data_IF_758020789659
#
_entry.id   IF_758020789659
#
_cell.length_a   1.000
_cell.length_b   1.000
_cell.length_c   1.000
_cell.angle_alpha   90.00
_cell.angle_beta   90.00
_cell.angle_gamma   90.00
#
_symmetry.space_group_name_H-M   'P 1'
#
loop_
_entity.id
_entity.type
_entity.pdbx_description
1 polymer ?
#
# COMPACT_ATOMS: atom_id res chain seq x y z
N UNK A 1 -14.10 -11.85 25.37
CA UNK A 1 -13.97 -13.54 24.95
C UNK A 1 -12.89 -12.88 23.97
N UNK A 2 -11.72 -13.46 23.97
CA UNK A 2 -11.14 -13.29 22.31
C UNK A 2 -11.56 -14.42 21.51
N UNK A 3 -11.50 -13.92 20.29
CA UNK A 3 -12.55 -14.88 19.30
C UNK A 3 -10.92 -15.56 18.90
N UNK A 4 -11.00 -16.77 19.08
CA UNK A 4 -9.85 -17.63 18.36
C UNK A 4 -10.10 -17.67 16.88
N UNK A 5 -8.72 -17.01 16.14
CA UNK A 5 -8.55 -17.39 14.94
C UNK A 5 -8.63 -18.45 14.32
N UNK A 6 -9.51 -19.05 13.67
CA UNK A 6 -9.90 -20.19 13.10
C UNK A 6 -8.61 -20.85 12.18
N UNK A 7 -8.22 -21.95 12.26
CA UNK A 7 -7.18 -22.49 11.42
C UNK A 7 -7.34 -22.03 9.63
N UNK A 8 -8.62 -21.97 9.18
CA UNK A 8 -9.19 -21.46 8.42
C UNK A 8 -9.00 -19.93 7.67
N UNK A 9 -8.97 -18.94 8.72
CA UNK A 9 -8.37 -17.68 9.03
C UNK A 9 -6.85 -17.69 9.00
N UNK A 10 -6.33 -18.75 9.63
CA UNK A 10 -4.95 -18.24 10.05
C UNK A 10 -4.46 -18.99 7.99
N UNK A 11 -4.76 -19.48 7.20
CA UNK A 11 -4.74 -19.70 6.43
C UNK A 11 -4.62 -18.74 5.22
N UNK A 12 -5.94 -18.21 5.30
CA UNK A 12 -6.33 -16.98 4.49
C UNK A 12 -4.90 -16.16 4.95
N UNK A 13 -4.89 -15.91 6.07
CA UNK A 13 -4.73 -14.55 6.52
C UNK A 13 -2.55 -14.93 5.88
N UNK A 14 -2.20 -15.99 6.04
CA UNK A 14 -1.00 -16.06 5.01
C UNK A 14 -0.69 -15.96 3.90
N UNK A 15 -1.94 -16.86 3.25
CA UNK A 15 -2.06 -16.59 1.40
C UNK A 15 -2.19 -15.28 0.96
N UNK A 16 -2.85 -14.45 1.56
CA UNK A 16 -2.83 -12.94 1.62
C UNK A 16 -1.35 -12.40 2.27
N UNK A 17 -0.80 -12.39 2.70
CA UNK A 17 -0.05 -12.07 3.40
C UNK A 17 1.47 -12.23 1.72
N UNK A 18 1.18 -13.55 1.41
CA UNK A 18 2.50 -13.74 0.28
C UNK A 18 2.09 -13.16 -0.58
N UNK A 19 0.75 -12.98 -1.37
CA UNK A 19 0.08 -12.12 -2.40
C UNK A 19 0.65 -10.55 -1.57
N UNK A 20 0.35 -10.11 -0.90
CA UNK A 20 0.81 -9.08 -0.45
C UNK A 20 2.60 -8.67 -0.79
N UNK A 21 3.77 -9.76 -0.42
CA UNK A 21 4.70 -9.81 -0.63
C UNK A 21 5.32 -10.02 -1.98
N UNK A 22 4.52 -10.88 -2.69
CA UNK A 22 4.42 -11.28 -4.48
C UNK A 22 4.62 -9.65 -4.97
N UNK A 23 3.23 -8.78 -4.71
CA UNK A 23 2.55 -7.89 -5.47
C UNK A 23 4.37 -6.81 -5.08
N UNK A 24 5.01 -6.60 -3.87
CA UNK A 24 6.12 -5.62 -3.98
C UNK A 24 7.23 -6.32 -4.12
N UNK A 25 7.53 -7.55 -4.25
CA UNK A 25 8.57 -8.03 -5.05
C UNK A 25 8.59 -7.48 -6.80
N UNK A 26 7.41 -8.01 -6.99
CA UNK A 26 7.35 -7.52 -8.93
C UNK A 26 7.38 -5.72 -8.81
N UNK A 27 6.95 -5.27 -7.65
CA UNK A 27 7.12 -3.67 -7.67
C UNK A 27 9.09 -3.87 -7.93
N UNK A 28 9.25 -4.05 -7.34
CA UNK A 28 10.92 -3.66 -6.88
C UNK A 28 11.70 -4.41 -8.58
N UNK A 29 11.00 -5.25 -9.06
CA UNK A 29 11.69 -6.08 -10.43
C UNK A 29 11.34 -4.94 -11.49
N UNK A 30 10.17 -4.46 -11.56
CA UNK A 30 9.37 -3.59 -12.53
C UNK A 30 10.17 -2.25 -12.82
N UNK A 31 10.27 -1.16 -10.61
CA UNK A 31 11.06 -0.71 -10.99
C UNK A 31 12.44 -0.93 -11.36
N UNK A 32 13.36 -1.43 -10.97
CA UNK A 32 14.17 -1.75 -11.69
C UNK A 32 14.84 -1.77 -12.91
N UNK A 33 14.20 -2.76 -13.76
CA UNK A 33 13.68 -2.94 -15.30
C UNK A 33 13.55 -1.51 -15.74
N UNK A 34 12.54 -0.86 -15.38
CA UNK A 34 12.68 0.61 -16.07
C UNK A 34 13.17 1.17 -15.82
N UNK A 35 14.44 1.61 -14.96
CA UNK A 35 15.74 2.29 -14.69
C UNK A 35 16.37 1.59 -15.86
N UNK A 36 16.74 0.50 -15.79
CA UNK A 36 17.88 -0.14 -17.11
C UNK A 36 16.99 0.04 -18.38
N UNK A 37 15.79 0.03 -18.21
CA UNK A 37 15.50 -0.36 -20.15
C UNK A 37 15.11 1.19 -20.80
N UNK A 38 16.29 1.90 -20.67
CA UNK A 38 16.04 3.35 -21.83
C UNK A 38 16.14 2.58 -23.13
N UNK A 39 16.58 1.58 -23.65
CA UNK A 39 17.01 0.38 -24.56
C UNK A 39 15.34 -0.61 -24.54
N UNK A 40 14.90 0.25 -25.82
CA UNK A 40 14.02 -0.97 -25.99
C UNK A 40 14.56 -2.61 -26.79
N UNK A 41 13.99 -3.40 -25.40
CA UNK A 41 14.51 -4.57 -25.64
C UNK A 41 13.81 -5.62 -25.54
N UNK A 42 13.71 -6.75 -26.21
CA UNK A 42 12.85 -7.62 -26.01
C UNK A 42 12.16 -8.22 -24.66
N UNK A 43 12.73 -7.54 -24.01
CA UNK A 43 12.23 -7.74 -22.34
C UNK A 43 11.07 -7.25 -22.03
N UNK A 44 10.26 -6.07 -23.22
CA UNK A 44 9.15 -5.21 -23.07
C UNK A 44 7.72 -6.20 -22.33
N UNK A 45 7.44 -7.56 -23.39
CA UNK A 45 6.91 -8.20 -23.40
C UNK A 45 6.45 -8.82 -21.43
N UNK A 46 7.83 -9.31 -21.21
CA UNK A 46 7.87 -9.96 -19.83
C UNK A 46 7.64 -8.88 -19.05
N UNK A 47 8.19 -7.66 -18.76
CA UNK A 47 7.71 -6.30 -17.85
C UNK A 47 6.46 -6.14 -18.30
N UNK A 48 6.07 -5.88 -19.44
CA UNK A 48 4.20 -5.69 -19.06
C UNK A 48 3.47 -6.80 -18.42
N UNK A 49 3.87 -7.99 -18.61
CA UNK A 49 3.66 -9.11 -17.95
C UNK A 49 3.46 -8.81 -16.45
N UNK A 50 4.68 -8.50 -16.34
CA UNK A 50 4.90 -8.69 -14.53
C UNK A 50 3.47 -6.86 -14.24
N UNK A 51 3.43 -5.76 -14.55
CA UNK A 51 2.73 -4.62 -14.54
C UNK A 51 1.04 -5.58 -14.66
N UNK A 52 0.68 -6.50 -15.26
CA UNK A 52 -0.50 -6.44 -15.74
C UNK A 52 -0.82 -7.42 -14.48
N UNK A 53 0.54 -8.44 -13.78
CA UNK A 53 0.00 -9.65 -12.76
C UNK A 53 0.19 -8.24 -11.71
N UNK A 54 0.94 -7.75 -11.28
CA UNK A 54 0.64 -6.51 -10.04
C UNK A 54 -0.41 -5.94 -10.11
N UNK A 55 -1.22 -5.14 -11.03
CA UNK A 55 -2.58 -4.89 -11.09
C UNK A 55 -3.54 -6.16 -11.23
N UNK A 56 -3.76 -7.15 -11.28
CA UNK A 56 -4.41 -8.53 -10.59
C UNK A 56 -4.36 -8.40 -9.36
N UNK A 57 -3.00 -8.85 -9.09
CA UNK A 57 -2.66 -9.20 -7.70
C UNK A 57 -2.89 -7.87 -7.07
N UNK A 58 -3.06 -6.56 -7.13
CA UNK A 58 -3.44 -5.93 -6.18
C UNK A 58 -5.34 -5.67 -6.46
N UNK A 59 -5.85 -5.42 -7.47
CA UNK A 59 -7.38 -6.07 -7.85
C UNK A 59 -7.79 -7.18 -6.44
N UNK A 60 -6.95 -8.17 -6.39
CA UNK A 60 -7.47 -9.73 -5.71
C UNK A 60 -7.18 -9.21 -4.53
N UNK A 61 -5.96 -8.58 -3.67
CA UNK A 61 -6.06 -8.35 -2.21
C UNK A 61 -6.99 -7.19 -1.87
N UNK A 62 -7.66 -6.26 -3.08
CA UNK A 62 -8.65 -5.38 -2.50
C UNK A 62 -10.13 -6.32 -2.17
N UNK A 63 -9.89 -7.36 -2.73
CA UNK A 63 -11.59 -8.40 -2.66
C UNK A 63 -11.42 -9.03 -1.44
N UNK A 64 -10.08 -9.38 -0.70
CA UNK A 64 -9.96 -9.63 0.44
C UNK A 64 -9.93 -8.66 1.60
N UNK A 65 -9.78 -7.41 1.69
CA UNK A 65 -9.20 -6.60 2.81
C UNK A 65 -10.78 -6.76 4.06
N UNK A 66 -11.68 -6.81 3.19
CA UNK A 66 -12.90 -7.37 4.23
C UNK A 66 -12.32 -8.15 5.49
N UNK A 67 -11.94 -8.80 5.21
CA UNK A 67 -11.63 -10.23 6.25
C UNK A 67 -10.24 -9.41 6.71
N UNK A 68 -9.69 -8.90 6.15
CA UNK A 68 -7.89 -7.96 7.33
C UNK A 68 -8.40 -6.78 8.35
N UNK A 69 -10.01 -5.96 7.78
CA UNK A 69 -10.14 -5.19 8.63
C UNK A 69 -11.13 -5.92 9.69
N UNK A 70 -12.21 -7.12 9.70
CA UNK A 70 -13.05 -7.79 10.68
C UNK A 70 -11.16 -8.21 11.64
N UNK A 71 -10.30 -9.04 10.92
CA UNK A 71 -9.02 -9.61 11.86
C UNK A 71 -8.42 -8.87 12.17
N UNK A 72 -8.21 -7.33 11.70
CA UNK A 72 -7.51 -5.98 12.35
C UNK A 72 -8.71 -5.26 14.01
N UNK A 73 -9.89 -5.75 13.88
CA UNK A 73 -10.60 -4.85 15.04
C UNK A 73 -10.78 -6.16 16.14
N UNK A 74 -10.33 -7.08 16.06
CA UNK A 74 -10.01 -8.66 17.06
C UNK A 74 -8.24 -7.93 17.61
N UNK A 75 -7.57 -7.37 17.07
CA UNK A 75 -6.53 -7.15 17.34
C UNK A 75 -6.05 -5.50 18.28
N UNK A 76 -6.52 -5.48 19.24
CA UNK A 76 -6.54 -4.31 20.41
C UNK A 76 -4.59 -3.79 20.08
N UNK A 77 -4.69 -2.48 20.22
CA UNK A 77 -3.42 -1.90 19.89
C UNK A 77 -3.30 -1.29 18.74
N UNK A 78 -1.75 -0.11 18.69
CA UNK A 78 -1.69 0.35 17.62
C UNK A 78 -1.64 -0.54 16.27
N UNK A 79 -1.35 -1.78 16.08
CA UNK A 79 -1.40 -2.90 15.34
C UNK A 79 -2.57 -2.77 14.25
N UNK A 80 -3.37 -2.70 15.20
CA UNK A 80 -4.73 -2.76 14.38
C UNK A 80 -5.20 -1.85 13.73
N UNK A 81 -4.58 -0.63 14.66
CA UNK A 81 -5.10 0.69 13.59
C UNK A 81 -4.53 1.27 12.51
N UNK A 82 -2.92 0.81 12.38
CA UNK A 82 -2.42 1.09 11.27
C UNK A 82 -2.96 -0.30 10.39
N UNK A 83 -3.36 -1.28 10.62
CA UNK A 83 -4.11 -2.56 9.18
C UNK A 83 -5.25 -1.45 8.74
N UNK A 84 -5.64 -0.89 9.77
CA UNK A 84 -7.27 -0.65 9.11
C UNK A 84 -6.97 1.08 8.22
N UNK A 85 -6.15 1.75 8.49
CA UNK A 85 -5.45 3.23 8.00
C UNK A 85 -5.00 2.71 6.83
N UNK A 86 -4.26 1.48 6.49
CA UNK A 86 -3.45 1.15 5.48
C UNK A 86 -5.08 0.41 4.71
N UNK A 87 -5.51 -0.41 5.18
CA UNK A 87 -6.99 -1.13 4.08
C UNK A 87 -8.11 0.15 3.83
N UNK A 88 -7.81 1.48 4.49
CA UNK A 88 -8.68 2.65 4.02
C UNK A 88 -8.09 3.43 2.65
N UNK A 89 -6.35 3.26 2.79
CA UNK A 89 -5.98 3.57 1.61
C UNK A 89 -5.90 3.08 0.81
N UNK A 90 -5.29 1.62 0.80
CA UNK A 90 -6.39 0.33 -0.70
C UNK A 90 -7.51 0.48 -0.64
N UNK A 91 -8.17 0.79 -0.45
CA UNK A 91 -9.65 1.03 -0.72
C UNK A 91 -9.78 2.23 -1.67
N UNK A 92 -9.24 3.68 -0.54
CA UNK A 92 -8.96 4.79 -1.90
C UNK A 92 -8.57 5.11 -2.71
N UNK A 93 -7.91 4.70 -2.98
CA UNK A 93 -6.82 4.97 -4.31
C UNK A 93 -6.18 3.32 -5.14
N UNK A 94 -6.76 2.08 -4.48
CA UNK A 94 -6.45 1.10 -5.43
C UNK A 94 -6.71 0.88 -6.21
N UNK A 95 -8.04 0.97 -6.58
CA UNK A 95 -8.85 1.52 -7.77
C UNK A 95 -7.86 2.05 -9.32
N UNK A 96 -7.43 3.22 -8.83
CA UNK A 96 -6.80 4.01 -9.27
C UNK A 96 -5.53 3.58 -10.06
N UNK A 97 -4.98 3.15 -8.86
CA UNK A 97 -3.42 2.35 -9.33
C UNK A 97 -3.33 1.01 -10.10
N UNK A 98 -4.39 0.28 -10.03
CA UNK A 98 -4.91 -1.25 -10.66
C UNK A 98 -5.00 -0.30 -11.82
N UNK A 99 -5.64 0.36 -12.51
CA UNK A 99 -5.80 1.14 -13.63
C UNK A 99 -4.51 1.60 -14.39
N UNK A 100 -3.81 2.37 -13.80
CA UNK A 100 -2.76 2.97 -14.14
C UNK A 100 -1.24 2.18 -14.52
N UNK A 101 -1.86 0.88 -13.52
CA UNK A 101 -0.79 -0.63 -13.85
C UNK A 101 -1.28 -0.77 -15.22
N UNK A 102 -2.43 -1.11 -15.46
CA UNK A 102 -2.35 -1.88 -16.47
C UNK A 102 -2.57 -1.14 -17.60
N UNK A 103 -2.68 0.52 -17.37
CA UNK A 103 -2.49 1.90 -18.42
C UNK A 103 -0.72 1.85 -19.19
N UNK A 104 0.17 1.28 -17.54
CA UNK A 104 1.36 1.40 -18.02
C UNK A 104 2.21 0.24 -18.94
N UNK A 105 1.25 -0.35 -17.98
CA UNK A 105 1.94 -2.22 -18.49
C UNK A 105 1.35 -2.04 -20.25
N UNK A 106 0.24 -1.90 -20.52
CA UNK A 106 -0.09 -1.46 -22.59
C UNK A 106 0.90 -0.35 -23.44
N UNK A 107 1.73 0.78 -22.41
CA UNK A 107 2.52 1.81 -22.66
C UNK A 107 3.85 0.99 -23.70
N UNK A 108 4.36 -0.21 -22.33
CA UNK A 108 5.47 -0.76 -21.84
C UNK A 108 5.34 -1.58 -23.62
N UNK A 109 3.90 -2.56 -23.62
CA UNK A 109 3.86 -3.28 -24.34
C UNK A 109 3.47 -2.74 -26.00
N UNK A 110 3.27 -1.47 -26.58
CA UNK A 110 3.37 -0.65 -27.32
C UNK A 110 5.22 -0.20 -27.67
N UNK A 111 5.98 -0.63 -26.56
CA UNK A 111 7.16 -0.09 -26.88
C UNK A 111 6.96 1.19 -26.43
N UNK A 112 6.05 2.07 -26.16
CA UNK A 112 6.26 3.21 -25.15
C UNK A 112 7.08 3.63 -23.78
N UNK A 113 7.75 4.53 -23.92
CA UNK A 113 8.66 4.42 -22.31
C UNK A 113 7.35 4.86 -21.24
N UNK A 114 6.88 4.26 -20.33
CA UNK A 114 6.09 4.89 -19.35
C UNK A 114 6.51 6.25 -18.78
N UNK A 115 5.86 7.37 -18.95
CA UNK A 115 6.56 8.60 -18.15
C UNK A 115 5.84 8.36 -16.74
N UNK A 116 6.70 8.86 -16.05
CA UNK A 116 7.31 9.30 -14.31
C UNK A 116 6.58 7.54 -13.68
N UNK A 117 7.04 7.88 -12.59
CA UNK A 117 7.06 6.70 -11.38
C UNK A 117 5.36 6.00 -11.25
N UNK A 118 5.00 4.59 -11.02
CA UNK A 118 4.34 4.14 -10.71
C UNK A 118 3.47 5.21 -9.50
N UNK A 119 2.30 5.13 -9.47
CA UNK A 119 1.83 5.81 -8.54
C UNK A 119 2.15 4.92 -7.13
N UNK A 120 3.02 5.53 -6.36
CA UNK A 120 3.69 4.26 -5.02
C UNK A 120 2.46 4.34 -3.83
N UNK A 121 1.28 5.14 -4.12
CA UNK A 121 0.39 5.57 -2.67
C UNK A 121 0.17 4.35 -1.58
N UNK A 122 -0.58 3.44 -2.59
CA UNK A 122 -0.86 2.03 -1.68
C UNK A 122 0.00 0.92 -1.34
N UNK A 123 1.28 1.43 -1.88
CA UNK A 123 2.28 0.33 -1.71
C UNK A 123 2.67 0.23 -0.24
N UNK A 124 2.85 1.55 0.25
CA UNK A 124 3.24 1.30 1.50
C UNK A 124 2.08 0.91 2.32
N UNK A 125 0.77 1.02 2.15
CA UNK A 125 -0.06 0.52 2.77
C UNK A 125 -0.41 -0.94 2.30
N UNK A 126 0.18 -1.44 1.47
CA UNK A 126 0.26 -3.31 1.13
C UNK A 126 1.22 -3.67 2.29
N UNK A 127 2.58 -2.91 2.26
CA UNK A 127 3.69 -3.49 3.14
C UNK A 127 3.07 -3.80 4.44
N UNK A 128 2.02 -2.74 4.87
CA UNK A 128 1.62 -2.55 6.34
C UNK A 128 0.28 -3.67 6.59
N UNK A 129 -0.21 -3.81 5.18
CA UNK A 129 -1.23 -5.18 5.51
C UNK A 129 -0.48 -6.61 5.07
N UNK A 130 0.64 -6.60 4.71
CA UNK A 130 1.37 -8.16 4.35
C UNK A 130 2.17 -8.30 6.09
N UNK A 131 2.91 -7.44 6.26
CA UNK A 131 3.43 -7.07 7.65
C UNK A 131 2.49 -7.34 8.94
N UNK A 132 1.05 -7.00 8.90
CA UNK A 132 0.11 -7.18 9.97
C UNK A 132 -0.22 -8.57 9.54
N UNK A 133 -0.97 -9.06 8.57
CA UNK A 133 -1.52 -10.59 8.27
C UNK A 133 -0.18 -11.44 8.66
N UNK A 134 1.38 -11.47 8.79
CA UNK A 134 2.54 -12.17 8.07
C UNK A 134 2.56 -12.21 10.41
N UNK A 135 1.96 -11.04 11.10
CA UNK A 135 2.09 -11.26 12.43
C UNK A 135 1.09 -11.75 13.24
N UNK A 136 0.02 -11.52 12.71
CA UNK A 136 -1.36 -12.25 12.77
C UNK A 136 -1.72 -13.70 12.95
N UNK A 137 -1.09 -13.92 11.81
CA UNK A 137 -1.17 -15.49 11.40
C UNK A 137 -0.10 -16.23 12.58
N UNK A 138 0.88 -15.82 12.49
CA UNK A 138 2.09 -15.91 13.91
C UNK A 138 1.66 -16.28 15.44
N UNK A 139 1.05 -15.57 15.46
CA UNK A 139 0.15 -15.17 17.04
C UNK A 139 -0.60 -16.33 16.97
N UNK A 140 -1.88 -16.31 15.93
CA UNK A 140 -2.78 -17.80 15.58
C UNK A 140 -2.52 -18.81 15.69
N UNK A 141 -0.93 -19.14 14.98
CA UNK A 141 -0.16 -20.25 15.31
C UNK A 141 0.74 -20.60 16.76
N UNK A 142 0.99 -19.66 17.52
CA UNK A 142 0.89 -19.76 18.54
C UNK A 142 0.05 -20.12 19.82
N UNK A 143 -1.33 -19.70 19.29
CA UNK A 143 -2.55 -19.67 20.43
C UNK A 143 -2.88 -21.43 20.01
N UNK A 144 -2.62 -22.24 18.98
CA UNK A 144 -2.99 -23.23 18.52
C UNK A 144 -2.07 -24.35 19.03
N UNK A 145 -0.38 -23.82 18.82
CA UNK A 145 0.35 -25.56 18.55
C UNK A 145 1.13 -25.22 19.81
N UNK A 146 0.93 -24.59 20.81
CA UNK A 146 1.25 -24.62 22.48
C UNK A 146 2.80 -24.11 22.08
N UNK A 147 3.59 -24.71 22.92
CA UNK A 147 5.19 -24.77 22.94
C UNK A 147 5.94 -24.60 21.62
N UNK A 148 5.28 -25.64 20.56
CA UNK A 148 5.90 -25.17 19.20
C UNK A 148 5.78 -23.95 18.53
N UNK A 149 4.11 -23.20 18.95
CA UNK A 149 4.04 -21.92 18.50
C UNK A 149 4.85 -20.98 18.79
N UNK A 150 5.09 -20.87 20.40
CA UNK A 150 6.54 -20.15 20.71
C UNK A 150 7.58 -20.03 20.11
N UNK A 151 7.94 -20.74 18.95
CA UNK A 151 9.18 -20.73 17.58
C UNK A 151 8.47 -19.76 16.46
N UNK A 152 7.20 -19.85 15.84
CA UNK A 152 6.80 -19.47 15.21
C UNK A 152 6.84 -18.08 15.10
N UNK A 153 6.09 -17.37 16.39
CA UNK A 153 6.25 -15.48 16.56
C UNK A 153 6.98 -15.18 16.12
N UNK A 154 8.65 -15.20 16.63
CA UNK A 154 9.33 -14.40 16.43
C UNK A 154 9.93 -14.35 15.38
N UNK A 155 9.56 -15.71 14.08
CA UNK A 155 9.75 -15.73 12.81
C UNK A 155 9.27 -14.99 12.30
N UNK A 156 7.96 -14.91 12.55
CA UNK A 156 6.79 -13.98 11.94
C UNK A 156 7.20 -12.46 12.19
N UNK A 157 7.80 -12.15 13.72
CA UNK A 157 7.86 -10.48 13.85
C UNK A 157 9.35 -10.36 12.81
N UNK A 158 10.05 -11.36 13.00
CA UNK A 158 11.02 -11.13 12.21
C UNK A 158 10.56 -10.84 10.70
N UNK A 159 9.85 -11.34 9.88
CA UNK A 159 9.45 -11.67 8.77
C UNK A 159 8.92 -9.63 8.68
N UNK A 160 7.52 -10.09 9.08
CA UNK A 160 5.95 -8.86 9.60
C UNK A 160 6.77 -7.91 9.66
N UNK A 161 7.38 -7.62 10.66
CA UNK A 161 7.90 -6.26 11.47
C UNK A 161 8.66 -5.28 10.39
N UNK A 162 9.71 -5.65 10.05
CA UNK A 162 10.12 -4.67 9.03
C UNK A 162 9.15 -4.46 7.95
N UNK A 163 8.72 -5.32 6.97
CA UNK A 163 7.63 -4.93 6.50
C UNK A 163 6.34 -3.79 7.12
N UNK A 164 5.83 -4.47 8.40
CA UNK A 164 4.90 -3.29 9.11
C UNK A 164 5.56 -2.10 9.08
N UNK A 165 6.76 -2.10 9.71
CA UNK A 165 8.08 -0.84 9.61
C UNK A 165 7.94 0.46 8.48
N UNK A 166 8.09 -0.78 7.32
CA UNK A 166 8.12 0.34 6.03
C UNK A 166 7.26 0.81 5.72
N UNK A 167 5.82 -0.03 5.50
CA UNK A 167 4.36 0.94 6.28
C UNK A 167 3.53 1.95 6.28
N UNK A 168 4.26 1.72 7.70
CA UNK A 168 3.73 2.91 8.38
C UNK A 168 5.37 4.12 8.37
N UNK A 169 6.28 3.97 7.60
CA UNK A 169 6.86 5.18 7.52
C UNK A 169 6.50 5.68 6.40
N UNK A 170 6.19 4.56 5.28
CA UNK A 170 5.68 5.16 3.93
C UNK A 170 3.67 6.27 4.18
N UNK A 171 3.23 5.02 4.98
CA UNK A 171 1.87 6.17 5.56
C UNK A 171 2.04 7.59 6.32
N UNK A 172 3.22 7.81 7.00
CA UNK A 172 3.43 8.77 7.88
C UNK A 172 3.79 9.64 6.68
N UNK A 173 4.75 9.69 5.37
CA UNK A 173 5.04 10.07 4.83
C UNK A 173 4.21 10.85 3.58
N UNK A 174 3.30 10.54 3.49
CA UNK A 174 2.15 10.45 2.54
C UNK A 174 1.79 11.53 3.50
N UNK A 175 1.13 11.13 4.56
CA UNK A 175 -0.07 12.42 5.43
C UNK A 175 0.96 13.77 5.65
N UNK A 176 2.27 13.11 5.96
CA UNK A 176 2.67 14.49 5.78
C UNK A 176 3.01 15.55 4.57
N UNK A 177 2.54 14.83 3.26
CA UNK A 177 2.82 15.39 1.89
C UNK A 177 1.19 15.77 1.71
N UNK A 178 0.11 15.38 2.21
CA UNK A 178 -1.28 16.06 1.78
C UNK A 178 -1.03 16.98 3.05
N UNK A 179 -0.81 17.36 4.36
CA UNK A 179 -0.53 18.53 5.52
C UNK A 179 0.14 19.66 4.68
N UNK A 180 0.96 19.48 3.89
CA UNK A 180 2.07 20.42 3.41
C UNK A 180 1.01 21.01 1.85
N UNK A 181 0.24 19.98 1.47
CA UNK A 181 -0.16 20.36 0.20
C UNK A 181 -1.78 21.42 0.26
N UNK A 182 -2.11 21.17 1.72
CA UNK A 182 -3.14 21.74 2.29
C UNK A 182 -2.88 22.74 2.53
N UNK A 183 -2.00 22.86 3.66
CA UNK A 183 -1.11 23.91 3.82
C UNK A 183 -1.17 25.34 3.12
N UNK A 184 0.13 25.03 1.88
CA UNK A 184 -0.04 25.56 0.30
C UNK A 184 -1.33 26.08 -0.15
N UNK A 185 -2.63 25.09 0.01
CA UNK A 185 -3.69 25.99 -0.63
C UNK A 185 -4.53 26.84 0.28
N UNK A 186 -4.78 26.47 1.37
CA UNK A 186 -4.66 27.70 2.43
C UNK A 186 -4.16 28.81 2.46
N UNK A 187 -3.04 28.96 2.23
CA UNK A 187 -2.32 29.76 2.27
C UNK A 187 -1.79 30.92 1.22
N UNK A 188 -2.54 30.23 -0.11
CA UNK A 188 -2.75 30.62 -1.75
C UNK A 188 -3.96 31.05 -1.30
N UNK A 189 -5.16 30.69 -0.76
CA UNK A 189 -6.47 31.38 -0.92
C UNK A 189 -6.39 32.53 -0.15
N UNK A 190 -5.67 32.41 1.35
CA UNK A 190 -5.76 33.93 2.10
C UNK A 190 -4.88 34.93 1.15
N UNK A 191 -3.73 34.87 0.45
CA UNK A 191 -2.87 35.74 -0.32
C UNK A 191 -4.17 36.60 -1.26
N UNK A 192 -4.79 35.85 -2.18
CA UNK A 192 -5.60 36.21 -3.27
C UNK A 192 -6.84 36.77 -2.39
N UNK A 193 -7.37 36.54 -1.30
CA UNK A 193 -8.30 37.55 -0.70
C UNK A 193 -7.78 38.88 0.12
N UNK A 194 -6.67 38.60 0.04
CA UNK A 194 -6.24 39.93 0.85
C UNK A 194 -5.57 41.34 -0.32
N UNK A 195 -5.45 40.58 -1.59
CA UNK A 195 -5.23 41.56 -2.88
C UNK A 195 -6.34 41.72 -3.23
N UNK A 196 -7.77 41.17 -3.13
CA UNK A 196 -9.13 41.77 -3.87
C UNK A 196 -9.38 42.34 -2.74
N UNK A 197 -9.31 42.76 -1.31
CA UNK A 197 -9.51 44.01 -0.51
C UNK A 197 -8.80 45.21 -0.81
N UNK A 198 -7.77 44.92 -0.84
CA UNK A 198 -6.58 45.89 -1.28
C UNK A 198 -6.74 46.69 -2.45
N UNK A 199 -7.14 46.09 -3.68
CA UNK A 199 -8.08 46.64 -4.89
C UNK A 199 -8.89 47.54 -4.65
N UNK A 200 -10.01 46.90 -3.73
CA UNK A 200 -11.41 47.57 -3.34
C UNK A 200 -11.16 48.91 -2.62
N UNK A 201 -10.24 49.31 -1.86
CA UNK A 201 -9.94 50.02 -0.87
C UNK A 201 -9.41 51.41 -1.43
N UNK A 202 -8.60 51.40 -2.98
CA UNK A 202 -8.08 51.78 -3.74
C UNK A 202 -9.21 52.70 -4.88
N UNK A 203 -10.06 52.19 -5.24
CA UNK A 203 -11.35 52.69 -5.97
C UNK A 203 -12.07 53.97 -4.72
N UNK A 204 -12.03 53.86 -4.05
CA UNK A 204 -12.76 54.03 -2.85
C UNK A 204 -11.82 55.94 -2.55
N UNK A 205 -10.78 56.34 -2.88
CA UNK A 205 -10.15 57.37 -3.11
C UNK A 205 -10.06 57.95 -3.60
#
# INVERSE_FOLDING_TARGET
MTHEITITEQLRAVELSNRCTRLLSLDMIWSERLTYSGQRSSSSTELANIGREMAKELADIQKDLDFVYALAAEVPDELGIVAQRAIESINAFGGTEVEELYRKADLVESGETPDGDLPRRVWGAIAAVGGFLTIAAGAGAAAVTGPLGVVILPSAAAVGGPLLGAGIAALLQEKKADEAQKREKEGRGKKEGEEEEGEEEKVKK
#
